data_IF_205167655639
#
_entry.id   IF_205167655639
#
_cell.length_a   1.000
_cell.length_b   1.000
_cell.length_c   1.000
_cell.angle_alpha   90.00
_cell.angle_beta   90.00
_cell.angle_gamma   90.00
#
_symmetry.space_group_name_H-M   'P 1'
#
loop_
_entity.id
_entity.type
_entity.pdbx_description
1 polymer ?
#
# COMPACT_ATOMS: atom_id res chain seq x y z
N UNK A 1 -22.39 -8.23 1.49
CA UNK A 1 -23.77 -7.24 2.76
C UNK A 1 -24.27 -5.89 2.10
N UNK A 2 -22.95 -4.91 1.49
CA UNK A 2 -23.13 -3.65 1.25
C UNK A 2 -23.88 -3.41 0.03
N UNK A 3 -23.68 -4.66 -1.03
CA UNK A 3 -24.31 -4.49 -2.35
C UNK A 3 -26.34 -4.11 -2.42
N UNK A 4 -26.49 -5.62 -1.58
CA UNK A 4 -27.75 -5.28 -1.41
C UNK A 4 -28.48 -4.05 -0.66
N UNK A 5 -27.52 -3.71 -0.09
CA UNK A 5 -28.31 -2.42 1.06
C UNK A 5 -28.47 -1.04 -0.23
N UNK A 6 -26.99 -1.20 -0.74
CA UNK A 6 -27.15 0.03 -2.16
C UNK A 6 -28.57 -0.22 -2.86
N UNK A 7 -28.40 -1.19 -3.56
CA UNK A 7 -30.13 -1.48 -4.23
C UNK A 7 -31.17 -1.13 -3.77
N UNK A 8 -31.34 -1.61 -2.10
CA UNK A 8 -32.49 -1.02 -1.23
C UNK A 8 -33.18 0.23 -1.06
N UNK A 9 -31.89 1.16 -1.25
CA UNK A 9 -31.88 2.66 -1.59
C UNK A 9 -32.11 3.17 -2.35
N UNK A 10 -30.84 2.58 -3.57
CA UNK A 10 -31.49 3.64 -5.05
C UNK A 10 -32.50 3.01 -5.76
N UNK A 11 -32.86 1.88 -5.58
CA UNK A 11 -34.00 1.76 -6.15
C UNK A 11 -35.19 2.64 -6.24
N UNK A 12 -35.73 3.09 -4.92
CA UNK A 12 -36.64 4.11 -4.46
C UNK A 12 -36.14 5.69 -4.97
N UNK A 13 -34.64 5.76 -4.87
CA UNK A 13 -34.18 7.14 -4.80
C UNK A 13 -34.59 7.26 -6.78
N UNK A 14 -34.05 5.83 -7.52
CA UNK A 14 -34.10 6.11 -8.79
C UNK A 14 -36.07 6.38 -9.03
N UNK A 15 -36.48 6.00 -9.00
CA UNK A 15 -37.90 5.78 -9.10
C UNK A 15 -38.91 6.68 -8.42
N UNK A 16 -38.45 7.54 -7.52
CA UNK A 16 -39.35 8.42 -6.80
C UNK A 16 -38.74 9.76 -6.70
N UNK A 17 -37.56 10.08 -7.39
CA UNK A 17 -36.50 11.25 -7.20
C UNK A 17 -36.32 11.88 -8.63
N UNK A 18 -35.71 10.74 -8.95
CA UNK A 18 -34.77 10.81 -10.66
C UNK A 18 -35.96 10.70 -11.67
N UNK A 19 -37.09 9.79 -12.13
CA UNK A 19 -37.42 10.07 -12.84
C UNK A 19 -38.73 10.91 -12.93
N UNK A 20 -39.15 11.23 -11.82
CA UNK A 20 -40.15 12.32 -11.71
C UNK A 20 -39.84 13.95 -12.29
N UNK A 21 -38.02 13.98 -12.00
CA UNK A 21 -37.22 14.82 -12.25
C UNK A 21 -37.05 15.39 -13.54
N UNK A 22 -37.00 14.11 -14.44
CA UNK A 22 -36.45 13.57 -15.65
C UNK A 22 -37.47 14.05 -16.50
N UNK A 23 -38.66 13.18 -16.26
CA UNK A 23 -40.64 13.54 -16.55
C UNK A 23 -40.68 15.51 -16.51
N UNK A 24 -40.45 16.18 -15.24
CA UNK A 24 -40.82 17.41 -15.23
C UNK A 24 -39.74 18.25 -16.37
N UNK A 25 -38.52 17.55 -16.90
CA UNK A 25 -38.15 18.13 -18.10
C UNK A 25 -38.48 17.77 -19.59
N UNK A 26 -40.06 17.44 -19.76
CA UNK A 26 -40.56 16.82 -19.98
C UNK A 26 -39.85 16.10 -21.47
N UNK A 27 -39.15 15.11 -21.15
CA UNK A 27 -38.24 14.26 -21.66
C UNK A 27 -39.56 12.62 -21.08
N UNK A 28 -39.93 11.64 -22.17
CA UNK A 28 -40.66 11.04 -22.09
C UNK A 28 -39.91 9.84 -22.33
N UNK A 29 -39.79 8.46 -21.04
CA UNK A 29 -38.81 7.93 -20.67
C UNK A 29 -39.63 6.43 -20.70
N UNK A 30 -39.87 6.19 -22.06
CA UNK A 30 -40.01 4.94 -21.79
C UNK A 30 -39.64 3.50 -21.36
N UNK A 31 -39.96 2.55 -20.58
CA UNK A 31 -39.28 1.16 -19.75
C UNK A 31 -38.26 0.95 -20.31
N UNK A 32 -38.36 0.63 -21.49
CA UNK A 32 -36.70 -0.05 -22.24
C UNK A 32 -35.69 1.06 -22.02
N UNK A 33 -35.93 2.57 -22.42
CA UNK A 33 -34.94 3.83 -22.11
C UNK A 33 -34.55 3.90 -20.81
N UNK A 34 -35.11 3.48 -19.55
CA UNK A 34 -35.28 3.74 -18.17
C UNK A 34 -34.02 2.92 -18.13
N UNK A 35 -33.85 1.41 -18.16
CA UNK A 35 -32.82 0.30 -18.58
C UNK A 35 -32.16 0.91 -19.39
N UNK A 36 -32.07 1.26 -20.36
CA UNK A 36 -30.73 2.21 -20.96
C UNK A 36 -29.87 3.01 -20.39
N UNK A 37 -30.44 3.81 -19.95
CA UNK A 37 -29.98 5.07 -19.38
C UNK A 37 -28.98 4.79 -18.07
N UNK A 38 -29.76 3.37 -17.02
CA UNK A 38 -28.91 2.93 -16.27
C UNK A 38 -27.62 2.19 -16.40
N UNK A 39 -28.40 1.67 -17.93
CA UNK A 39 -26.49 0.72 -18.13
C UNK A 39 -25.29 2.26 -18.69
N UNK A 40 -26.12 2.97 -19.32
CA UNK A 40 -25.16 3.95 -19.16
C UNK A 40 -24.39 4.92 -18.51
N UNK A 41 -25.31 5.00 -17.95
CA UNK A 41 -24.42 5.92 -16.18
C UNK A 41 -23.60 4.49 -15.61
N UNK A 42 -23.85 3.25 -15.46
CA UNK A 42 -22.92 1.88 -15.32
C UNK A 42 -21.48 2.53 -15.64
N UNK A 43 -21.66 2.17 -16.94
CA UNK A 43 -20.71 2.79 -17.84
C UNK A 43 -19.77 3.59 -17.74
N UNK A 44 -20.36 4.56 -17.46
CA UNK A 44 -19.54 6.35 -17.07
C UNK A 44 -19.16 5.65 -15.32
N UNK A 45 -19.75 4.74 -14.54
CA UNK A 45 -19.41 5.14 -13.01
C UNK A 45 -18.37 3.93 -12.85
N UNK A 46 -18.20 2.69 -14.14
CA UNK A 46 -17.03 1.85 -14.09
C UNK A 46 -15.85 2.75 -14.70
N UNK A 47 -15.71 3.71 -15.89
CA UNK A 47 -14.52 4.72 -16.62
C UNK A 47 -14.39 5.61 -15.17
N UNK A 48 -14.98 5.95 -14.49
CA UNK A 48 -14.59 7.14 -13.40
C UNK A 48 -13.78 5.87 -12.53
N UNK A 49 -14.48 4.66 -11.80
CA UNK A 49 -13.73 3.97 -11.07
C UNK A 49 -12.39 3.06 -11.30
N UNK A 50 -12.21 3.13 -12.81
CA UNK A 50 -10.80 2.74 -13.40
C UNK A 50 -9.96 3.88 -13.33
N UNK A 51 -10.53 4.81 -13.35
CA UNK A 51 -9.78 6.29 -13.75
C UNK A 51 -8.79 6.30 -12.10
N UNK A 52 -9.76 6.42 -11.13
CA UNK A 52 -9.78 6.27 -9.50
C UNK A 52 -8.83 5.25 -9.32
N UNK A 53 -8.60 4.00 -9.89
CA UNK A 53 -7.45 2.69 -9.74
C UNK A 53 -6.72 2.55 -10.10
N UNK A 54 -6.52 3.55 -11.61
CA UNK A 54 -5.15 3.35 -12.37
C UNK A 54 -4.52 4.60 -11.27
N UNK A 55 -4.79 5.15 -10.74
CA UNK A 55 -4.12 6.59 -9.79
C UNK A 55 -3.66 5.82 -8.53
N UNK A 56 -4.69 4.90 -7.43
CA UNK A 56 -4.55 3.91 -6.45
C UNK A 56 -3.47 3.10 -6.51
N UNK A 57 -3.27 2.49 -7.41
CA UNK A 57 -2.57 1.19 -8.24
C UNK A 57 -0.92 2.21 -8.39
N UNK A 58 -0.61 2.94 -8.62
CA UNK A 58 0.48 4.42 -8.74
C UNK A 58 1.32 4.32 -6.88
N UNK A 59 0.45 4.38 -6.19
CA UNK A 59 0.36 4.86 -4.76
C UNK A 59 0.49 3.44 -3.80
N UNK A 60 -0.08 2.28 -4.54
CA UNK A 60 0.44 1.02 -4.13
C UNK A 60 1.81 0.39 -3.86
N UNK A 61 2.46 0.24 -3.24
CA UNK A 61 3.61 -0.75 -3.60
C UNK A 61 3.90 -2.12 -4.17
N UNK A 62 3.93 -1.84 -5.08
CA UNK A 62 4.41 -2.83 -6.23
C UNK A 62 4.71 -4.57 -5.40
N UNK A 63 4.35 -5.44 -5.01
CA UNK A 63 4.93 -6.75 -4.45
C UNK A 63 5.95 -7.25 -5.59
N UNK A 64 7.26 -7.60 -4.34
CA UNK A 64 8.55 -7.84 -4.68
C UNK A 64 8.56 -9.03 -5.69
N UNK A 65 8.75 -8.75 -6.72
CA UNK A 65 9.30 -9.76 -8.06
C UNK A 65 9.96 -10.80 -7.21
N UNK A 66 9.61 -12.31 -7.74
CA UNK A 66 10.50 -13.59 -7.44
C UNK A 66 11.79 -13.18 -6.54
N UNK A 67 12.28 -14.05 -5.51
CA UNK A 67 14.09 -13.96 -5.24
C UNK A 67 13.86 -12.56 -4.87
N UNK A 68 13.17 -11.74 -4.49
CA UNK A 68 13.18 -10.20 -4.07
C UNK A 68 12.15 -9.95 -2.77
N UNK A 69 12.94 -9.17 -2.05
CA UNK A 69 12.08 -8.28 -1.00
C UNK A 69 12.55 -7.45 -0.89
N UNK A 70 11.15 -6.38 -0.29
CA UNK A 70 11.19 -5.12 -0.04
C UNK A 70 11.58 -4.62 1.46
N UNK A 71 12.54 -4.00 1.79
CA UNK A 71 12.94 -3.73 3.16
C UNK A 71 12.78 -2.29 3.57
N UNK A 72 12.14 -1.37 4.26
CA UNK A 72 12.15 -0.14 4.82
C UNK A 72 12.83 -0.53 6.31
N UNK A 73 13.52 0.83 6.40
CA UNK A 73 13.99 0.70 7.74
C UNK A 73 13.98 1.95 8.61
N UNK A 74 13.54 1.83 9.74
CA UNK A 74 13.18 2.72 10.90
C UNK A 74 13.61 2.84 11.65
N UNK A 75 14.34 4.20 11.76
CA UNK A 75 15.58 4.80 13.17
C UNK A 75 14.48 5.36 13.91
N UNK A 76 14.15 4.76 15.19
CA UNK A 76 14.16 5.50 16.28
C UNK A 76 14.90 5.17 17.86
N UNK A 77 16.48 4.84 17.07
CA UNK A 77 17.29 5.04 18.40
C UNK A 77 17.64 5.89 18.66
N UNK A 78 17.22 7.10 18.42
CA UNK A 78 17.43 8.54 19.13
C UNK A 78 18.92 9.49 18.50
N UNK A 79 19.78 8.72 17.39
CA UNK A 79 20.79 9.09 16.64
C UNK A 79 20.84 8.27 15.50
N UNK A 80 21.85 9.13 14.86
CA UNK A 80 21.84 8.62 13.31
C UNK A 80 22.53 6.99 13.18
N UNK A 81 22.19 6.55 12.59
CA UNK A 81 22.34 4.58 12.58
C UNK A 81 22.77 4.76 10.98
N UNK A 82 23.69 4.03 11.02
CA UNK A 82 24.16 2.95 9.40
C UNK A 82 23.88 1.89 9.34
N UNK A 83 23.12 0.93 8.77
CA UNK A 83 22.67 -0.52 8.41
C UNK A 83 23.74 -0.75 7.28
N UNK A 84 23.56 -1.65 7.40
CA UNK A 84 24.83 -2.78 6.33
C UNK A 84 23.96 -3.98 6.09
N UNK A 85 23.54 -4.65 5.29
CA UNK A 85 22.83 -5.61 4.98
C UNK A 85 23.51 -6.39 4.06
N UNK A 86 23.95 -7.67 4.23
CA UNK A 86 24.98 -8.89 3.96
C UNK A 86 24.28 -8.87 2.60
N UNK A 87 25.46 -8.71 1.79
CA UNK A 87 25.37 -9.22 0.29
C UNK A 87 24.83 -8.18 -0.26
N UNK A 88 24.36 -6.95 0.03
CA UNK A 88 23.49 -6.08 -0.37
C UNK A 88 23.86 -4.87 0.35
N UNK A 89 24.39 -3.87 -0.36
CA UNK A 89 25.14 -2.14 -0.15
C UNK A 89 23.81 -1.25 -0.40
N UNK A 90 22.99 -1.28 0.38
CA UNK A 90 21.43 -0.83 0.12
C UNK A 90 21.06 0.19 0.67
N UNK A 91 21.80 0.89 1.69
CA UNK A 91 21.82 2.00 2.96
C UNK A 91 23.00 2.55 2.83
N UNK A 92 23.48 3.48 2.04
CA UNK A 92 24.70 4.04 1.86
C UNK A 92 25.02 5.47 3.10
N UNK A 93 23.86 5.93 3.29
CA UNK A 93 23.95 7.20 3.78
C UNK A 93 23.58 6.41 5.45
N UNK A 94 23.54 7.25 6.79
CA UNK A 94 23.42 7.11 8.03
C UNK A 94 22.04 7.68 7.97
N UNK A 95 21.19 7.10 8.84
CA UNK A 95 19.55 7.41 8.71
C UNK A 95 19.16 7.79 9.64
N UNK A 96 18.89 9.27 9.41
CA UNK A 96 18.86 10.10 10.72
C UNK A 96 17.81 9.62 11.64
N UNK A 97 17.76 9.95 12.94
CA UNK A 97 16.49 9.48 13.92
C UNK A 97 15.02 10.33 13.28
N UNK A 98 14.02 9.93 13.41
CA UNK A 98 12.82 9.38 13.07
C UNK A 98 12.38 10.27 11.67
N UNK A 99 13.56 9.84 10.78
CA UNK A 99 13.24 10.22 9.20
C UNK A 99 12.95 9.57 8.72
N UNK A 100 11.56 9.42 8.30
CA UNK A 100 10.73 8.97 6.88
C UNK A 100 11.52 8.62 5.82
N UNK A 101 11.96 7.34 5.99
CA UNK A 101 12.52 6.79 4.06
C UNK A 101 11.50 6.63 3.33
N UNK A 102 10.72 7.34 2.33
CA UNK A 102 9.11 7.38 1.51
C UNK A 102 9.45 5.78 0.94
N UNK A 103 10.81 5.63 0.51
CA UNK A 103 10.93 4.43 -0.50
C UNK A 103 11.59 3.31 0.38
N UNK A 104 10.77 1.88 -0.37
CA UNK A 104 11.31 0.58 0.16
C UNK A 104 12.24 0.55 -0.98
N UNK A 105 13.37 -0.06 -0.05
CA UNK A 105 14.66 -0.70 -1.15
C UNK A 105 14.67 -2.15 -1.57
N UNK A 106 15.20 -2.39 -2.84
CA UNK A 106 14.46 -4.10 -2.78
C UNK A 106 16.25 -4.90 -2.18
N UNK A 107 15.76 -5.82 -1.34
CA UNK A 107 17.00 -6.76 -0.81
C UNK A 107 16.68 -8.27 -2.28
N UNK A 108 17.81 -8.48 -2.59
CA UNK A 108 17.69 -10.16 -2.95
C UNK A 108 17.93 -11.37 -2.17
N UNK A 109 16.73 -11.89 -2.37
CA UNK A 109 16.59 -13.28 -1.48
C UNK A 109 16.93 -14.52 -2.72
N UNK A 110 18.66 -15.11 -3.10
CA UNK A 110 18.52 -16.70 -3.68
C UNK A 110 17.77 -17.52 -3.27
N UNK A 111 16.76 -17.51 -2.41
CA UNK A 111 15.80 -18.58 -1.97
C UNK A 111 14.58 -17.85 -1.09
N UNK A 112 13.64 -18.99 -1.12
CA UNK A 112 12.33 -18.42 -0.79
C UNK A 112 12.03 -17.85 0.69
N UNK A 113 12.68 -18.02 1.52
CA UNK A 113 13.36 -17.65 2.42
C UNK A 113 14.77 -17.94 3.35
N UNK A 114 15.63 -16.74 3.53
CA UNK A 114 16.77 -16.83 4.15
C UNK A 114 16.45 -15.68 5.54
N UNK A 115 17.64 -16.28 6.11
CA UNK A 115 17.97 -15.53 7.78
C UNK A 115 19.38 -14.47 7.41
N UNK A 116 18.75 -13.05 7.46
CA UNK A 116 19.80 -12.06 7.38
C UNK A 116 19.98 -12.08 8.41
N UNK A 117 21.47 -11.58 9.15
CA UNK A 117 21.89 -10.98 10.15
C UNK A 117 22.49 -9.30 9.46
N UNK A 118 21.30 -8.64 10.01
CA UNK A 118 21.60 -7.17 9.35
C UNK A 118 22.52 -6.44 10.88
N UNK A 119 23.42 -5.62 10.29
CA UNK A 119 24.51 -4.86 11.18
C UNK A 119 24.19 -3.60 11.45
N UNK A 120 23.73 -3.15 12.44
CA UNK A 120 23.78 -2.01 12.96
C UNK A 120 24.61 -1.22 13.59
N UNK A 121 25.24 0.22 12.96
CA UNK A 121 26.56 0.88 13.99
C UNK A 121 25.57 1.94 14.12
N UNK A 122 25.68 1.96 15.73
CA UNK A 122 25.31 3.15 16.57
C UNK A 122 26.33 4.12 16.85
N UNK A 123 27.27 5.16 16.81
CA UNK A 123 27.85 5.51 17.36
C UNK A 123 29.34 5.02 17.76
N UNK A 124 29.80 3.86 16.44
CA UNK A 124 30.96 3.36 17.30
C UNK A 124 30.51 1.83 17.19
N UNK A 125 29.28 1.28 17.95
CA UNK A 125 29.08 0.07 18.14
C UNK A 125 27.96 -1.19 17.53
N UNK A 126 28.79 -1.83 17.23
CA UNK A 126 27.80 -2.88 16.11
C UNK A 126 27.03 -3.47 16.51
N UNK A 127 25.89 -3.89 16.08
CA UNK A 127 25.06 -4.66 16.39
C UNK A 127 23.95 -5.46 15.67
N UNK A 128 24.36 -7.38 15.79
CA UNK A 128 23.69 -7.45 14.39
C UNK A 128 22.11 -8.21 15.12
N UNK A 129 21.58 -7.73 14.20
CA UNK A 129 19.96 -8.48 14.10
C UNK A 129 19.52 -9.48 13.25
N UNK A 130 19.55 -10.92 13.96
CA UNK A 130 18.86 -11.93 12.98
C UNK A 130 17.68 -11.61 12.25
N UNK A 131 17.27 -11.67 11.34
CA UNK A 131 15.71 -11.49 11.15
C UNK A 131 15.37 -12.72 9.49
N UNK A 132 14.56 -12.93 9.76
CA UNK A 132 13.97 -14.11 8.59
C UNK A 132 13.07 -13.30 7.81
N UNK A 133 13.58 -13.25 6.13
CA UNK A 133 12.73 -12.96 4.99
C UNK A 133 12.52 -13.63 4.15
N UNK A 134 11.36 -13.26 3.70
CA UNK A 134 10.66 -14.25 2.63
C UNK A 134 10.52 -13.61 1.54
N UNK A 135 10.42 -14.35 0.45
CA UNK A 135 10.30 -13.52 -1.26
C UNK A 135 9.35 -12.84 -1.25
N UNK A 136 8.85 -11.92 -2.30
CA UNK A 136 7.38 -11.29 -2.48
C UNK A 136 6.82 -10.65 -1.03
N UNK A 137 7.24 -10.21 -0.33
CA UNK A 137 6.78 -9.80 1.00
C UNK A 137 7.34 -8.55 0.75
N UNK A 138 7.11 -7.39 1.83
CA UNK A 138 7.60 -5.96 2.16
C UNK A 138 7.66 -6.47 3.84
N UNK A 139 8.79 -5.60 4.22
CA UNK A 139 9.21 -5.79 5.23
C UNK A 139 9.59 -4.00 6.12
N UNK A 140 8.98 -3.93 7.14
CA UNK A 140 9.10 -2.72 8.07
C UNK A 140 10.36 -3.03 8.92
N UNK A 141 11.95 -2.82 9.35
CA UNK A 141 12.88 -2.99 10.41
C UNK A 141 12.60 -1.96 11.15
N UNK A 142 12.43 -2.21 12.30
CA UNK A 142 12.28 -0.85 13.52
C UNK A 142 13.62 -1.30 14.31
N UNK A 143 14.43 0.03 14.39
CA UNK A 143 15.39 0.00 15.23
C UNK A 143 15.46 0.58 16.16
N UNK A 144 15.26 0.82 17.52
CA UNK A 144 15.46 0.92 19.03
C UNK A 144 16.20 0.44 19.74
N UNK A 145 16.56 1.58 20.90
CA UNK A 145 17.39 1.58 21.56
C UNK A 145 16.74 1.44 23.55
N UNK A 146 17.10 0.16 23.35
CA UNK A 146 17.14 -0.60 24.80
C UNK A 146 18.47 -0.57 26.28
N UNK A 147 17.58 -0.48 27.27
CA UNK A 147 18.67 -0.17 28.53
C UNK A 147 19.85 -1.32 28.12
N UNK A 148 19.53 -2.28 27.25
CA UNK A 148 20.42 -3.74 27.20
C UNK A 148 21.04 -3.49 25.60
N UNK A 149 21.42 -2.40 25.43
CA UNK A 149 21.56 -2.32 23.99
C UNK A 149 20.67 -1.77 22.81
N UNK A 150 20.86 -1.77 21.28
CA UNK A 150 20.27 -1.66 19.81
C UNK A 150 19.54 -2.90 19.96
N UNK A 151 18.27 -3.18 19.36
CA UNK A 151 17.63 -3.98 19.16
C UNK A 151 16.39 -3.54 18.16
N UNK A 152 16.53 -4.61 17.19
CA UNK A 152 15.57 -4.58 15.58
C UNK A 152 14.66 -5.52 15.86
N UNK A 153 13.52 -5.07 15.10
CA UNK A 153 12.27 -5.92 14.97
C UNK A 153 11.56 -5.86 13.45
#
# INVERSE_FOLDING_TARGET
MLNALMILLFVPIFDLIIYPLVSLCRINIRPLRKMATGMIFAALAFGAATLVEVNVVKTVVEPAPAGKCLLQVYNLAGRDISVKVPDNDVFPDPIKDLQDLPNYETLLLEASSKVLGIAVTLSGKESVCEQTFEEQKAYSLIIYNTNSGIKCK
#
